data_IF_763083752073
#
_entry.id   IF_763083752073
#
_cell.length_a   1.000
_cell.length_b   1.000
_cell.length_c   1.000
_cell.angle_alpha   90.00
_cell.angle_beta   90.00
_cell.angle_gamma   90.00
#
_symmetry.space_group_name_H-M   'P 1'
#
loop_
_entity.id
_entity.type
_entity.pdbx_description
1 polymer ?
#
# COMPACT_ATOMS: atom_id res chain seq x y z
N UNK A 1 3.02 42.44 -38.51
CA UNK A 1 4.29 43.29 -37.62
C UNK A 1 4.79 42.46 -36.52
N UNK A 2 6.35 42.25 -36.68
CA UNK A 2 6.97 41.17 -35.46
C UNK A 2 6.94 41.55 -34.15
N UNK A 3 6.25 40.85 -32.69
CA UNK A 3 6.66 41.75 -31.99
C UNK A 3 7.78 40.01 -31.07
N UNK A 4 8.59 40.76 -30.22
CA UNK A 4 9.15 39.77 -30.12
C UNK A 4 8.56 40.12 -28.12
N UNK A 5 8.10 39.03 -28.04
CA UNK A 5 7.42 38.97 -26.49
C UNK A 5 8.34 37.93 -25.34
N UNK A 6 9.47 38.67 -24.46
CA UNK A 6 9.84 37.99 -23.62
C UNK A 6 9.06 38.08 -21.88
N UNK A 7 8.18 36.97 -21.35
CA UNK A 7 8.16 36.93 -20.22
C UNK A 7 8.52 36.19 -19.30
N UNK A 8 8.85 36.68 -17.98
CA UNK A 8 9.86 35.81 -16.87
C UNK A 8 8.53 35.96 -15.77
N UNK A 9 8.29 34.66 -15.61
CA UNK A 9 7.57 34.17 -14.51
C UNK A 9 7.89 33.87 -13.32
N UNK A 10 8.48 34.63 -12.21
CA UNK A 10 8.59 34.22 -11.25
C UNK A 10 7.43 33.97 -10.05
N UNK A 11 6.62 33.33 -9.17
CA UNK A 11 5.97 33.40 -8.46
C UNK A 11 5.70 34.21 -7.36
N UNK A 12 4.69 35.73 -7.61
CA UNK A 12 4.34 36.49 -6.33
C UNK A 12 4.66 38.00 -6.76
N UNK A 13 5.23 38.31 -8.04
CA UNK A 13 5.07 39.82 -8.69
C UNK A 13 5.11 39.82 -9.89
N UNK A 14 3.86 40.71 -10.24
CA UNK A 14 4.24 41.00 -11.59
C UNK A 14 4.83 42.03 -11.94
N UNK A 15 5.49 42.21 -12.89
CA UNK A 15 6.56 43.27 -13.76
C UNK A 15 5.67 44.12 -14.29
N UNK A 16 5.98 45.50 -14.26
CA UNK A 16 5.55 46.58 -15.27
C UNK A 16 5.68 46.20 -16.60
N UNK A 17 4.65 46.14 -17.31
CA UNK A 17 4.71 46.36 -19.13
C UNK A 17 5.48 47.50 -19.59
N UNK A 18 6.32 47.04 -20.01
CA UNK A 18 7.32 48.06 -21.17
C UNK A 18 6.61 48.13 -22.30
N UNK A 19 6.34 49.43 -23.03
CA UNK A 19 6.04 49.78 -23.93
C UNK A 19 6.65 50.21 -25.16
N UNK A 20 8.01 49.52 -25.77
CA UNK A 20 8.52 49.94 -26.85
C UNK A 20 7.99 50.92 -27.77
N UNK A 21 8.21 52.04 -27.99
CA UNK A 21 7.77 52.40 -29.39
C UNK A 21 8.70 52.38 -30.61
N UNK A 22 8.07 52.10 -31.08
CA UNK A 22 9.12 51.53 -32.33
C UNK A 22 10.20 52.58 -33.53
N UNK A 23 10.32 53.90 -32.48
CA UNK A 23 11.26 54.84 -32.88
C UNK A 23 12.99 54.98 -32.32
N UNK A 24 12.23 54.23 -31.13
CA UNK A 24 13.51 53.90 -30.04
C UNK A 24 14.78 52.62 -30.36
N UNK A 25 14.79 51.72 -31.16
CA UNK A 25 15.43 50.67 -31.45
C UNK A 25 16.22 50.86 -32.50
N UNK A 26 17.50 51.36 -32.23
CA UNK A 26 18.64 51.25 -33.20
C UNK A 26 18.74 49.92 -33.14
N UNK A 27 19.01 49.21 -34.56
CA UNK A 27 19.37 47.84 -34.80
C UNK A 27 20.45 47.45 -33.87
N UNK A 28 20.88 47.20 -32.57
CA UNK A 28 22.03 46.52 -31.86
C UNK A 28 21.99 45.17 -32.75
N UNK A 29 23.28 44.82 -33.73
CA UNK A 29 23.37 43.67 -34.48
C UNK A 29 23.72 42.59 -33.40
N UNK A 30 24.71 43.07 -32.40
CA UNK A 30 25.13 42.21 -31.64
C UNK A 30 25.17 42.88 -30.08
N UNK A 31 24.24 42.08 -29.38
CA UNK A 31 24.40 42.56 -27.52
C UNK A 31 25.35 41.37 -27.22
N UNK A 32 26.13 41.82 -26.49
CA UNK A 32 26.97 40.56 -25.40
C UNK A 32 26.86 40.97 -24.04
N UNK A 33 26.69 40.14 -23.52
CA UNK A 33 26.06 40.11 -21.78
C UNK A 33 28.29 39.70 -21.47
N UNK A 34 28.53 41.03 -20.91
CA UNK A 34 29.85 41.08 -20.39
C UNK A 34 29.98 39.93 -19.07
N UNK A 35 30.95 38.79 -19.38
CA UNK A 35 31.03 37.99 -18.36
C UNK A 35 30.23 36.58 -18.84
N UNK A 36 29.29 36.43 -19.51
CA UNK A 36 28.57 35.20 -20.48
C UNK A 36 29.36 34.58 -21.22
N UNK A 37 30.29 33.53 -20.90
CA UNK A 37 30.94 32.66 -21.83
C UNK A 37 29.84 31.54 -22.18
N UNK A 38 29.10 31.64 -23.57
CA UNK A 38 28.28 30.36 -23.37
C UNK A 38 29.33 29.05 -24.30
N UNK A 39 29.65 28.36 -23.14
CA UNK A 39 30.40 27.70 -23.73
C UNK A 39 30.00 26.83 -24.77
N UNK A 40 30.29 26.40 -25.97
CA UNK A 40 29.93 25.89 -27.29
C UNK A 40 30.25 24.67 -26.82
N UNK A 41 30.46 23.69 -25.43
CA UNK A 41 30.41 22.79 -25.22
C UNK A 41 29.53 21.90 -25.16
N UNK A 42 28.96 21.75 -26.63
CA UNK A 42 27.40 20.71 -26.64
C UNK A 42 27.65 19.04 -26.45
N UNK A 43 28.78 18.86 -25.79
CA UNK A 43 29.07 17.76 -25.28
C UNK A 43 27.78 16.98 -24.14
N UNK A 44 26.92 18.13 -24.13
CA UNK A 44 26.33 18.17 -22.60
C UNK A 44 24.87 17.36 -23.50
N UNK A 45 24.77 18.48 -24.60
CA UNK A 45 23.88 18.13 -25.85
C UNK A 45 24.23 16.74 -26.93
N UNK A 46 25.34 16.66 -26.78
CA UNK A 46 25.47 14.94 -27.75
C UNK A 46 25.51 14.17 -26.66
N UNK A 47 25.51 13.63 -25.39
CA UNK A 47 25.69 12.88 -24.43
C UNK A 47 24.56 12.68 -24.07
N UNK A 48 23.60 13.98 -24.21
CA UNK A 48 21.60 13.40 -23.80
C UNK A 48 21.23 12.67 -24.94
N UNK A 49 22.10 13.11 -26.38
CA UNK A 49 21.39 12.57 -27.73
C UNK A 49 21.76 11.04 -27.25
N UNK A 50 23.36 10.80 -27.14
CA UNK A 50 23.96 9.56 -27.18
C UNK A 50 23.48 8.60 -25.86
N UNK A 51 23.23 8.87 -24.64
CA UNK A 51 22.29 8.28 -23.97
C UNK A 51 20.75 7.91 -24.41
N UNK A 52 19.79 9.07 -25.93
CA UNK A 52 18.84 8.60 -26.24
C UNK A 52 18.73 7.79 -26.96
N UNK A 53 20.15 7.83 -27.90
CA UNK A 53 20.46 7.23 -29.09
C UNK A 53 20.82 5.68 -28.61
N UNK A 54 21.75 5.01 -28.07
CA UNK A 54 22.12 4.23 -27.52
C UNK A 54 21.69 2.58 -28.12
N UNK A 55 20.32 3.17 -27.03
CA UNK A 55 19.19 1.95 -27.00
C UNK A 55 18.20 2.38 -27.80
N UNK A 56 17.38 1.90 -28.60
CA UNK A 56 15.52 1.96 -29.16
C UNK A 56 15.10 1.03 -28.33
N UNK A 57 14.77 1.40 -26.80
CA UNK A 57 13.63 1.24 -26.47
C UNK A 57 12.67 0.41 -26.99
N UNK A 58 13.09 -0.94 -27.56
CA UNK A 58 11.83 -1.51 -28.59
C UNK A 58 11.11 -1.62 -27.79
N UNK A 59 9.30 -1.77 -28.19
CA UNK A 59 8.72 -2.38 -27.70
C UNK A 59 8.71 -4.17 -26.51
N UNK A 60 9.47 -4.63 -27.26
CA UNK A 60 9.58 -5.85 -27.00
C UNK A 60 10.44 -5.64 -25.52
N UNK A 61 11.29 -4.56 -25.41
CA UNK A 61 12.10 -4.71 -23.65
C UNK A 61 11.22 -3.76 -22.63
N UNK A 62 10.06 -2.67 -23.30
CA UNK A 62 8.98 -2.51 -22.60
C UNK A 62 8.51 -4.08 -21.97
N UNK A 63 7.87 -5.24 -22.86
CA UNK A 63 7.30 -5.76 -22.47
C UNK A 63 8.06 -7.17 -21.40
N UNK A 64 9.62 -7.17 -22.14
CA UNK A 64 9.81 -7.72 -20.91
C UNK A 64 10.43 -7.65 -19.79
N UNK A 65 10.53 -6.08 -19.48
CA UNK A 65 10.71 -5.64 -17.96
C UNK A 65 9.12 -5.31 -17.24
N UNK A 66 8.12 -5.27 -17.97
CA UNK A 66 6.51 -5.50 -17.25
C UNK A 66 6.73 -6.98 -17.03
N UNK A 67 6.85 -8.12 -17.81
CA UNK A 67 7.15 -9.30 -17.26
C UNK A 67 7.78 -9.65 -16.40
N UNK A 68 9.00 -9.25 -15.92
CA UNK A 68 10.12 -9.21 -14.72
C UNK A 68 9.54 -8.99 -13.62
N UNK A 69 9.61 -7.54 -13.74
CA UNK A 69 8.52 -6.60 -12.78
C UNK A 69 7.42 -7.24 -12.22
N UNK A 70 6.70 -7.99 -12.82
CA UNK A 70 5.35 -8.38 -12.06
C UNK A 70 5.81 -10.27 -11.93
N UNK A 71 6.44 -10.68 -12.53
CA UNK A 71 7.31 -11.89 -12.04
C UNK A 71 8.34 -11.72 -10.06
N UNK A 72 8.57 -10.64 -10.38
CA UNK A 72 9.23 -10.36 -8.99
C UNK A 72 8.60 -10.07 -8.52
N UNK A 73 7.13 -9.56 -8.15
CA UNK A 73 6.14 -9.29 -7.48
C UNK A 73 5.91 -10.41 -7.07
N UNK A 74 5.16 -11.29 -7.84
CA UNK A 74 4.49 -12.23 -7.41
C UNK A 74 5.05 -13.40 -6.51
N UNK A 75 6.45 -13.47 -7.16
CA UNK A 75 7.63 -14.03 -5.95
C UNK A 75 7.79 -13.84 -4.71
N UNK A 76 7.89 -12.44 -4.50
CA UNK A 76 8.14 -11.54 -3.31
C UNK A 76 6.97 -11.48 -2.31
N UNK A 77 5.94 -11.51 -3.15
CA UNK A 77 4.56 -11.60 -2.35
C UNK A 77 3.56 -12.84 -1.73
N UNK A 78 4.48 -14.07 -2.48
CA UNK A 78 4.19 -15.31 -1.75
C UNK A 78 5.34 -15.74 -0.63
N UNK A 79 6.40 -15.14 -1.31
CA UNK A 79 7.34 -14.89 0.10
C UNK A 79 7.06 -14.39 1.47
N UNK A 80 6.17 -13.04 1.64
CA UNK A 80 6.28 -11.83 2.52
C UNK A 80 4.84 -11.96 3.07
N UNK A 81 3.44 -12.43 2.05
CA UNK A 81 2.43 -12.57 2.42
C UNK A 81 2.22 -13.65 2.78
N UNK A 82 1.61 -13.75 4.60
CA UNK A 82 1.51 -15.12 4.83
C UNK A 82 0.21 -15.99 3.91
N UNK A 83 0.42 -16.87 3.62
CA UNK A 83 -0.28 -17.53 2.96
C UNK A 83 -0.87 -18.33 3.73
N UNK A 84 -1.06 -18.64 5.06
CA UNK A 84 -1.60 -19.32 6.10
C UNK A 84 -2.99 -19.17 6.14
N UNK A 85 -3.77 -20.02 6.04
CA UNK A 85 -5.08 -19.73 6.64
C UNK A 85 -5.26 -18.93 8.09
N UNK A 86 -6.38 -18.18 8.39
CA UNK A 86 -6.82 -17.60 9.65
C UNK A 86 -6.93 -18.56 10.20
N UNK A 87 -5.90 -18.86 11.55
CA UNK A 87 -6.39 -19.93 12.70
C UNK A 87 -7.41 -19.17 13.63
N UNK A 88 -8.55 -19.15 14.05
CA UNK A 88 -9.21 -18.29 15.26
C UNK A 88 -8.41 -18.64 16.60
N UNK A 89 -7.92 -20.09 16.92
CA UNK A 89 -6.71 -19.86 17.95
C UNK A 89 -5.51 -19.20 18.03
N UNK A 90 -5.23 -18.36 16.95
CA UNK A 90 -4.16 -17.60 17.49
C UNK A 90 -4.50 -16.04 17.16
N UNK A 91 -5.94 -15.95 17.55
CA UNK A 91 -6.25 -14.05 18.32
C UNK A 91 -5.51 -14.33 19.84
N UNK A 92 -5.32 -12.70 20.10
CA UNK A 92 -4.28 -12.73 21.32
C UNK A 92 -5.34 -13.59 22.23
N UNK A 93 -7.16 -12.75 22.42
CA UNK A 93 -7.67 -13.07 23.95
C UNK A 93 -7.61 -14.96 23.73
N UNK A 94 -6.93 -15.55 22.87
CA UNK A 94 -7.48 -16.96 22.67
C UNK A 94 -6.29 -17.52 23.90
N UNK A 95 -6.76 -18.39 24.95
CA UNK A 95 -6.24 -18.52 26.15
C UNK A 95 -6.38 -20.51 26.71
N UNK A 96 -5.66 -21.21 27.06
CA UNK A 96 -5.99 -22.54 27.32
C UNK A 96 -7.18 -23.22 27.86
N UNK A 97 -7.83 -21.86 28.88
CA UNK A 97 -9.19 -22.33 29.16
C UNK A 97 -10.39 -22.52 27.74
N UNK A 98 -9.82 -21.51 27.11
CA UNK A 98 -10.81 -21.79 25.52
C UNK A 98 -10.73 -22.61 24.60
N UNK A 99 -9.32 -23.10 25.08
CA UNK A 99 -8.88 -24.67 23.90
C UNK A 99 -9.62 -25.63 24.65
N UNK A 100 -9.22 -25.77 26.04
CA UNK A 100 -10.15 -27.00 26.69
C UNK A 100 -11.37 -26.57 26.31
N UNK A 101 -12.28 -26.01 26.75
CA UNK A 101 -13.87 -25.94 26.15
C UNK A 101 -14.29 -26.02 25.02
N UNK A 102 -13.15 -25.85 24.06
CA UNK A 102 -13.51 -25.60 22.41
C UNK A 102 -13.58 -27.42 22.17
N UNK A 103 -12.45 -28.19 23.28
CA UNK A 103 -12.34 -28.93 22.83
C UNK A 103 -13.63 -30.22 23.55
N UNK A 104 -13.89 -29.91 24.60
CA UNK A 104 -15.23 -29.93 25.03
C UNK A 104 -16.65 -30.22 24.39
N UNK A 105 -16.79 -28.42 23.60
CA UNK A 105 -18.08 -28.45 23.31
C UNK A 105 -17.78 -29.73 21.58
N UNK A 106 -16.42 -29.75 20.71
CA UNK A 106 -16.45 -30.81 19.77
C UNK A 106 -16.62 -32.24 19.99
N UNK A 107 -16.24 -32.56 21.67
CA UNK A 107 -16.55 -33.82 21.96
C UNK A 107 -17.92 -34.33 22.18
N UNK A 108 -18.87 -33.15 22.76
CA UNK A 108 -20.46 -32.93 22.79
C UNK A 108 -20.95 -33.33 21.46
N UNK A 109 -20.68 -32.58 20.96
CA UNK A 109 -20.48 -32.51 19.05
C UNK A 109 -20.59 -33.80 18.43
N UNK A 110 -19.87 -34.61 18.48
CA UNK A 110 -19.76 -35.86 17.68
C UNK A 110 -20.39 -36.59 18.68
N UNK A 111 -20.50 -36.61 20.06
CA UNK A 111 -21.32 -37.66 20.55
C UNK A 111 -22.78 -37.54 20.28
N UNK A 112 -23.38 -36.05 20.16
CA UNK A 112 -24.44 -35.86 19.58
C UNK A 112 -24.90 -35.91 18.03
N UNK A 113 -24.06 -36.39 17.28
CA UNK A 113 -23.82 -36.42 16.11
C UNK A 113 -23.69 -38.05 16.03
N UNK A 114 -23.11 -38.82 16.92
CA UNK A 114 -23.59 -39.99 17.13
C UNK A 114 -24.97 -41.09 17.13
N UNK A 115 -25.48 -40.03 17.87
CA UNK A 115 -26.88 -40.34 18.15
C UNK A 115 -28.08 -39.61 17.33
N UNK A 116 -27.59 -39.71 15.99
CA UNK A 116 -28.68 -39.37 15.18
C UNK A 116 -28.92 -37.74 15.10
N UNK A 117 -28.13 -36.48 15.64
CA UNK A 117 -28.76 -35.49 16.18
C UNK A 117 -29.90 -34.98 16.55
N UNK A 118 -30.79 -35.85 17.57
CA UNK A 118 -31.21 -35.95 18.25
C UNK A 118 -31.88 -34.57 18.53
N UNK A 119 -32.99 -33.72 17.87
CA UNK A 119 -33.21 -31.74 18.56
C UNK A 119 -34.57 -31.96 19.78
N UNK A 120 -34.59 -33.40 20.31
CA UNK A 120 -35.68 -33.47 21.28
C UNK A 120 -34.75 -32.75 22.46
N UNK A 121 -35.71 -31.86 23.29
CA UNK A 121 -35.23 -31.15 24.31
C UNK A 121 -35.19 -31.88 25.83
N UNK A 122 -35.19 -33.31 25.39
CA UNK A 122 -35.23 -34.05 26.21
C UNK A 122 -33.95 -35.11 26.33
N UNK A 123 -33.21 -35.06 25.45
CA UNK A 123 -32.01 -35.71 24.86
C UNK A 123 -31.06 -34.69 25.83
N UNK A 124 -30.44 -35.82 26.69
CA UNK A 124 -29.16 -35.21 27.00
C UNK A 124 -28.17 -35.05 26.44
N UNK A 125 -27.91 -35.86 25.49
CA UNK A 125 -26.30 -35.33 24.49
C UNK A 125 -26.86 -34.10 23.98
N UNK A 126 -28.04 -33.24 23.86
CA UNK A 126 -28.27 -32.09 22.54
C UNK A 126 -28.57 -31.27 24.01
N UNK A 127 -28.66 -31.25 25.22
CA UNK A 127 -28.44 -30.37 26.05
C UNK A 127 -27.20 -30.29 26.73
N UNK A 128 -26.20 -31.27 26.48
CA UNK A 128 -24.57 -31.56 27.17
C UNK A 128 -23.69 -30.27 26.09
N UNK A 129 -24.41 -31.01 24.35
CA UNK A 129 -23.76 -30.29 23.59
C UNK A 129 -24.14 -28.08 23.76
N UNK A 130 -25.44 -28.04 24.03
CA UNK A 130 -25.64 -27.03 23.86
C UNK A 130 -25.35 -26.09 25.11
N UNK A 131 -24.84 -26.65 26.28
CA UNK A 131 -24.58 -26.31 27.51
C UNK A 131 -22.87 -25.80 26.98
N UNK A 132 -22.22 -26.87 26.73
CA UNK A 132 -20.93 -26.91 26.69
C UNK A 132 -20.81 -25.48 25.37
N UNK A 133 -21.62 -25.26 24.37
CA UNK A 133 -21.59 -24.43 23.71
C UNK A 133 -21.77 -22.71 24.35
N UNK A 134 -22.65 -23.30 25.10
CA UNK A 134 -22.76 -21.73 25.69
C UNK A 134 -21.69 -21.35 26.47
N UNK A 135 -21.10 -22.22 27.56
CA UNK A 135 -20.34 -21.70 28.16
C UNK A 135 -18.80 -21.48 27.25
N UNK A 136 -18.79 -21.98 26.51
CA UNK A 136 -17.46 -21.40 25.43
C UNK A 136 -17.74 -20.46 24.90
N UNK A 137 -19.31 -20.08 24.56
CA UNK A 137 -19.29 -18.82 24.53
C UNK A 137 -19.48 -17.68 25.22
N UNK A 138 -19.47 -17.80 26.48
CA UNK A 138 -19.91 -16.78 27.85
C UNK A 138 -17.85 -16.42 27.95
N UNK A 139 -17.07 -17.90 27.54
CA UNK A 139 -15.78 -17.43 28.68
C UNK A 139 -15.19 -16.82 27.23
N UNK A 140 -15.72 -16.70 26.18
CA UNK A 140 -15.07 -16.47 24.75
C UNK A 140 -15.30 -15.02 24.61
N UNK A 141 -16.37 -14.13 25.17
CA UNK A 141 -16.84 -12.83 25.24
C UNK A 141 -16.25 -12.60 26.28
N UNK A 142 -15.76 -12.97 27.38
CA UNK A 142 -14.74 -12.61 28.46
C UNK A 142 -13.58 -12.35 28.37
N UNK A 143 -13.11 -13.43 27.90
CA UNK A 143 -11.91 -13.90 26.84
C UNK A 143 -11.10 -12.12 26.17
N UNK A 144 -12.81 -12.06 25.25
CA UNK A 144 -12.37 -10.59 24.52
C UNK A 144 -12.55 -9.41 25.08
N UNK A 145 -13.34 -9.26 26.48
CA UNK A 145 -13.14 -8.21 26.55
C UNK A 145 -11.93 -7.71 28.01
N UNK A 146 -11.43 -8.81 28.54
CA UNK A 146 -10.28 -8.97 29.44
C UNK A 146 -8.79 -8.32 28.47
N UNK A 147 -9.03 -8.99 26.86
CA UNK A 147 -7.86 -8.96 26.11
C UNK A 147 -8.16 -7.00 25.24
N UNK A 148 -9.11 -6.61 25.49
CA UNK A 148 -9.40 -5.51 25.10
C UNK A 148 -9.08 -4.49 26.14
N UNK A 149 -8.92 -4.52 27.24
CA UNK A 149 -8.84 -3.95 28.56
C UNK A 149 -7.77 -3.79 28.43
N UNK A 150 -6.75 -4.77 28.47
CA UNK A 150 -5.37 -5.42 28.65
C UNK A 150 -4.82 -4.38 27.67
N UNK A 151 -5.08 -4.54 26.41
CA UNK A 151 -4.94 -3.97 25.13
C UNK A 151 -4.53 -2.20 25.10
N UNK A 152 -5.69 -1.69 25.91
CA UNK A 152 -5.75 -0.09 26.15
C UNK A 152 -4.49 0.40 27.40
N UNK A 153 -4.07 -0.34 27.98
CA UNK A 153 -2.86 -0.22 29.53
C UNK A 153 -1.73 -0.33 28.67
N UNK A 154 -1.41 -0.36 27.36
CA UNK A 154 -0.19 -0.96 26.47
C UNK A 154 0.69 -0.09 25.99
N UNK A 155 0.43 1.32 26.04
CA UNK A 155 1.46 1.93 25.38
C UNK A 155 1.56 3.15 26.45
N UNK A 156 3.21 2.98 27.10
CA UNK A 156 3.38 3.90 28.17
C UNK A 156 4.52 4.75 27.10
N UNK A 157 3.63 5.95 26.52
CA UNK A 157 5.08 7.19 26.00
C UNK A 157 6.14 7.76 26.97
#
# INVERSE_FOLDING_TARGET
VKELVISFTKPGKEFPRLKIISGQIETVNHAGIPGLTISKDLKWNQHITNIFSSEAITPNAIEQLVDHTVSHLKITADKTIPTRVFKPVRKHYWNPTLTSLNREVKTCWRKWLYEGEPRDSNNQFFKDYKKAKYNFRKAQRQAIHEDEVNGEIGEPT
#
